data_IF_776396564565
#
_entry.id   IF_776396564565
#
_cell.length_a   1.000
_cell.length_b   1.000
_cell.length_c   1.000
_cell.angle_alpha   90.00
_cell.angle_beta   90.00
_cell.angle_gamma   90.00
#
_symmetry.space_group_name_H-M   'P 1'
#
loop_
_entity.id
_entity.type
_entity.pdbx_description
1 polymer ?
#
# COMPACT_ATOMS: atom_id res chain seq x y z
N UNK A 1 49.57 21.46 17.53
CA UNK A 1 48.34 21.38 18.44
C UNK A 1 47.12 22.18 17.87
N UNK A 2 46.36 22.32 16.78
CA UNK A 2 45.41 22.76 16.33
C UNK A 2 44.16 22.22 15.15
N UNK A 3 44.37 20.73 14.98
CA UNK A 3 43.77 20.19 14.30
C UNK A 3 42.66 19.90 14.15
N UNK A 4 42.04 19.68 15.82
CA UNK A 4 40.77 18.78 16.28
C UNK A 4 39.89 20.04 16.47
N UNK A 5 39.91 21.48 16.91
CA UNK A 5 38.81 22.12 16.75
C UNK A 5 38.24 22.79 15.36
N UNK A 6 39.46 22.27 14.19
CA UNK A 6 38.58 22.57 12.92
C UNK A 6 37.30 21.84 12.74
N UNK A 7 37.48 20.18 12.94
CA UNK A 7 36.90 19.41 12.60
C UNK A 7 35.55 19.34 13.52
N UNK A 8 35.34 20.07 14.44
CA UNK A 8 34.30 20.29 15.60
C UNK A 8 33.06 21.18 14.76
N UNK A 9 33.90 22.20 13.93
CA UNK A 9 33.17 23.29 13.87
C UNK A 9 32.36 23.08 12.52
N UNK A 10 32.66 22.26 11.92
CA UNK A 10 32.13 21.74 10.39
C UNK A 10 31.29 20.67 10.47
N UNK A 11 31.31 19.46 12.18
CA UNK A 11 30.39 18.73 11.92
C UNK A 11 29.33 19.21 12.63
N UNK A 12 29.02 20.46 13.08
CA UNK A 12 27.84 20.72 13.51
C UNK A 12 27.27 22.20 12.42
N UNK A 13 27.74 22.17 11.82
CA UNK A 13 27.32 22.95 10.52
C UNK A 13 26.68 21.84 9.30
N UNK A 14 26.92 20.84 9.73
CA UNK A 14 26.53 20.00 8.61
C UNK A 14 24.94 19.28 9.11
N UNK A 15 24.74 19.11 10.64
CA UNK A 15 23.50 18.95 11.52
C UNK A 15 22.26 20.32 11.20
N UNK A 16 23.51 21.65 10.69
CA UNK A 16 21.99 22.71 10.92
C UNK A 16 21.60 23.07 9.52
N UNK A 17 22.05 21.97 8.70
CA UNK A 17 21.39 22.14 7.12
C UNK A 17 20.28 21.03 7.16
N UNK A 18 19.57 20.27 8.13
CA UNK A 18 18.23 20.08 7.97
C UNK A 18 17.16 20.89 7.33
N UNK A 19 16.89 20.60 6.06
CA UNK A 19 15.71 21.21 5.35
C UNK A 19 14.63 21.72 6.26
N UNK A 20 14.09 22.96 6.68
CA UNK A 20 12.93 23.49 6.90
C UNK A 20 12.10 22.89 5.67
N UNK A 21 11.81 21.75 6.59
CA UNK A 21 10.37 21.26 5.75
C UNK A 21 9.37 21.89 6.48
N UNK A 22 9.30 22.59 5.49
CA UNK A 22 7.36 23.68 5.95
C UNK A 22 6.53 22.40 5.88
N UNK A 23 5.94 22.54 6.71
CA UNK A 23 4.77 21.60 6.93
C UNK A 23 3.99 22.09 5.22
N UNK A 24 3.95 20.68 4.01
CA UNK A 24 3.04 20.83 3.66
C UNK A 24 1.77 20.57 3.58
N UNK A 25 0.66 21.10 3.36
CA UNK A 25 -0.68 21.18 3.82
C UNK A 25 -0.90 19.82 2.47
N UNK A 26 -1.29 18.74 3.63
CA UNK A 26 -1.66 17.31 2.65
C UNK A 26 -3.19 17.52 2.53
N UNK A 27 -3.74 17.87 1.91
CA UNK A 27 -5.51 17.70 1.96
C UNK A 27 -5.79 16.15 1.45
N UNK A 28 -6.65 15.43 2.04
CA UNK A 28 -6.82 14.22 1.58
C UNK A 28 -7.78 14.21 0.55
N UNK A 29 -7.71 13.54 -0.63
CA UNK A 29 -8.64 13.50 -1.75
C UNK A 29 -9.98 13.82 -1.32
N UNK A 30 -10.62 14.56 -2.33
CA UNK A 30 -12.04 14.62 -1.93
C UNK A 30 -13.26 13.40 -1.91
N UNK A 31 -13.55 13.64 -0.96
CA UNK A 31 -14.96 12.23 -0.66
C UNK A 31 -15.38 11.78 -1.84
N UNK A 32 -15.66 10.04 -1.93
CA UNK A 32 -15.89 9.51 -2.89
C UNK A 32 -17.01 10.34 -3.64
N UNK A 33 -17.93 10.21 -5.07
CA UNK A 33 -19.05 10.92 -5.24
C UNK A 33 -20.67 10.55 -4.44
N UNK A 34 -21.29 11.34 -4.52
CA UNK A 34 -22.67 10.90 -3.76
C UNK A 34 -22.89 9.06 -4.32
N UNK A 35 -23.27 9.17 -3.17
CA UNK A 35 -23.48 7.39 -2.76
C UNK A 35 -22.70 6.18 -3.75
N UNK A 36 -21.72 7.08 -3.50
CA UNK A 36 -20.58 5.83 -3.45
C UNK A 36 -19.90 5.57 -2.19
N UNK A 37 -18.98 4.51 -1.77
CA UNK A 37 -18.00 4.16 -0.97
C UNK A 37 -16.32 4.18 -1.80
N UNK A 38 -15.60 4.77 -0.72
CA UNK A 38 -14.36 4.71 -1.24
C UNK A 38 -14.06 3.18 0.12
N UNK A 39 -13.24 2.44 -0.81
CA UNK A 39 -12.10 1.21 -0.22
C UNK A 39 -11.13 1.18 -0.29
N UNK A 40 -9.96 1.66 0.96
CA UNK A 40 -8.71 1.65 0.83
C UNK A 40 -8.30 0.52 1.45
N UNK A 41 -6.80 -0.15 0.57
CA UNK A 41 -6.38 -0.92 0.93
C UNK A 41 -5.05 -0.97 0.65
N UNK A 42 -4.39 -2.02 1.52
CA UNK A 42 -3.17 -2.11 1.74
C UNK A 42 -2.58 -3.14 2.11
N UNK A 43 -1.12 -3.85 1.54
CA UNK A 43 -0.75 -5.49 2.25
C UNK A 43 0.80 -4.62 3.42
N UNK A 44 0.99 -5.58 3.88
CA UNK A 44 2.27 -5.57 4.53
C UNK A 44 3.03 -6.52 4.79
N UNK A 45 4.51 -6.98 4.85
CA UNK A 45 5.03 -8.68 4.44
C UNK A 45 6.21 -7.72 5.89
N UNK A 46 6.57 -8.71 6.80
CA UNK A 46 7.78 -8.34 7.91
C UNK A 46 8.82 -9.22 6.49
N UNK A 47 9.73 -8.59 6.88
CA UNK A 47 11.22 -8.89 6.75
C UNK A 47 12.23 -10.24 7.24
N UNK A 48 12.49 -11.36 6.42
CA UNK A 48 12.94 -12.22 5.26
C UNK A 48 10.97 -12.80 5.41
N UNK A 49 10.33 -12.16 4.55
CA UNK A 49 8.96 -12.83 3.68
C UNK A 49 8.52 -13.56 4.92
N UNK A 50 8.02 -13.41 6.12
CA UNK A 50 7.60 -14.57 7.16
C UNK A 50 6.50 -14.59 7.55
N UNK A 51 6.05 -13.29 7.70
CA UNK A 51 4.27 -12.79 7.68
C UNK A 51 4.10 -11.68 6.85
N UNK A 52 2.84 -11.83 6.49
CA UNK A 52 1.99 -11.19 5.59
C UNK A 52 1.00 -10.93 6.41
N UNK A 53 -0.25 -9.85 6.12
CA UNK A 53 -0.95 -8.85 6.38
C UNK A 53 -1.30 -8.41 5.33
N UNK A 54 -2.97 -8.10 4.94
CA UNK A 54 -3.47 -7.14 4.20
C UNK A 54 -4.82 -6.33 4.94
N UNK A 55 -5.13 -5.38 4.68
CA UNK A 55 -6.31 -4.91 5.36
C UNK A 55 -6.89 -3.64 4.23
N UNK A 56 -7.65 -3.30 5.36
CA UNK A 56 -8.48 -1.74 4.73
C UNK A 56 -9.18 -0.95 5.36
N UNK A 57 -9.82 0.09 4.94
CA UNK A 57 -10.69 1.07 5.50
C UNK A 57 -11.66 1.22 4.21
N UNK A 58 -13.46 1.27 4.73
CA UNK A 58 -14.41 1.37 3.97
C UNK A 58 -15.20 2.96 4.30
N UNK A 59 -14.79 4.15 3.33
CA UNK A 59 -15.65 5.32 3.95
C UNK A 59 -16.18 5.88 2.68
N UNK A 60 -17.68 6.50 3.22
CA UNK A 60 -19.06 6.47 2.51
C UNK A 60 -18.29 8.26 1.73
N UNK A 61 -19.28 8.66 0.92
CA UNK A 61 -19.04 10.10 0.12
C UNK A 61 -19.37 10.98 1.37
N UNK A 62 -19.56 10.85 2.65
CA UNK A 62 -19.82 11.89 3.52
C UNK A 62 -18.59 11.64 4.46
N UNK A 63 -17.63 10.92 3.90
CA UNK A 63 -16.30 10.83 4.65
C UNK A 63 -16.46 10.08 5.92
N UNK A 64 -17.52 9.22 6.56
CA UNK A 64 -18.05 8.78 7.43
C UNK A 64 -17.04 7.36 7.01
N UNK A 65 -16.47 6.78 8.36
CA UNK A 65 -15.91 4.86 8.07
C UNK A 65 -17.44 4.52 8.30
N UNK A 66 -17.59 3.35 7.29
CA UNK A 66 -18.39 2.31 7.42
C UNK A 66 -17.95 1.07 7.94
N UNK A 67 -16.52 0.67 7.62
CA UNK A 67 -15.88 -0.19 8.37
C UNK A 67 -14.45 -0.60 8.36
N UNK A 68 -13.70 -1.28 8.59
CA UNK A 68 -12.56 -1.65 8.45
C UNK A 68 -12.09 -3.35 8.41
N UNK A 69 -11.06 -3.19 7.71
CA UNK A 69 -10.50 -4.97 7.91
C UNK A 69 -8.95 -5.30 8.03
N UNK A 70 -8.73 -6.51 8.94
CA UNK A 70 -7.30 -6.99 8.52
C UNK A 70 -7.42 -8.33 8.37
N UNK A 71 -6.73 -8.97 7.30
CA UNK A 71 -6.49 -10.50 7.39
C UNK A 71 -4.77 -10.44 8.24
N UNK A 72 -5.00 -11.70 7.86
CA UNK A 72 -3.63 -12.44 7.94
C UNK A 72 -3.50 -13.23 6.69
N UNK A 73 -2.62 -13.22 5.92
CA UNK A 73 -2.05 -13.93 4.64
C UNK A 73 -1.37 -14.91 4.71
N UNK A 74 -0.79 -15.03 5.94
CA UNK A 74 0.94 -16.20 5.92
C UNK A 74 1.52 -15.76 5.45
N UNK A 75 2.72 -16.39 5.14
CA UNK A 75 3.59 -15.98 3.87
C UNK A 75 3.33 -15.92 2.22
N UNK A 76 3.32 -14.67 2.15
CA UNK A 76 3.40 -13.94 0.46
C UNK A 76 4.05 -12.81 0.29
N UNK A 77 4.68 -12.68 -0.78
CA UNK A 77 4.85 -11.21 -1.54
C UNK A 77 4.60 -10.34 -1.52
N UNK A 78 4.72 -8.95 -1.12
CA UNK A 78 4.56 -7.35 -0.75
C UNK A 78 2.87 -7.06 -1.87
N UNK A 79 3.60 -7.51 -3.51
CA UNK A 79 2.04 -8.00 -4.25
C UNK A 79 0.96 -8.83 -3.95
N UNK A 80 1.29 -9.67 -3.71
CA UNK A 80 0.11 -11.06 -3.30
C UNK A 80 -0.17 -10.12 -2.17
N UNK A 81 0.10 -9.89 -1.01
CA UNK A 81 -0.38 -9.18 0.35
C UNK A 81 -1.64 -7.73 0.01
N UNK A 82 -0.81 -7.27 -1.24
CA UNK A 82 -1.88 -5.68 -1.64
C UNK A 82 -2.68 -6.13 -2.54
N UNK A 83 -2.69 -7.39 -3.88
CA UNK A 83 -3.78 -7.67 -3.95
C UNK A 83 -4.83 -8.71 -3.26
N UNK A 84 -4.52 -8.89 -2.25
CA UNK A 84 -5.56 -9.73 -1.15
C UNK A 84 -6.30 -8.70 -0.46
N UNK A 85 -5.57 -7.72 -0.11
CA UNK A 85 -6.52 -6.70 0.93
C UNK A 85 -7.13 -5.87 -0.54
N UNK A 86 -6.83 -5.96 -1.49
CA UNK A 86 -7.57 -4.98 -2.19
C UNK A 86 -9.33 -6.10 -2.96
N UNK A 87 -9.00 -7.35 -2.98
CA UNK A 87 -9.84 -8.43 -3.16
C UNK A 87 -10.87 -8.26 -2.05
N UNK A 88 -9.77 -8.50 -0.83
CA UNK A 88 -11.10 -8.63 0.25
C UNK A 88 -12.01 -7.57 0.30
N UNK A 89 -11.22 -6.62 0.90
CA UNK A 89 -12.28 -5.09 0.99
C UNK A 89 -13.07 -5.21 -0.09
N UNK A 90 -12.97 -5.40 -1.64
CA UNK A 90 -14.21 -5.03 -2.53
C UNK A 90 -15.11 -6.18 -2.11
N UNK A 91 -14.86 -7.45 -1.73
CA UNK A 91 -15.86 -8.60 -0.61
C UNK A 91 -16.43 -8.17 -0.02
N UNK A 92 -15.90 -7.63 0.68
CA UNK A 92 -16.28 -6.81 1.89
C UNK A 92 -17.63 -5.52 1.83
N UNK A 93 -17.33 -4.78 0.83
CA UNK A 93 -17.89 -3.91 0.58
C UNK A 93 -19.28 -4.25 -0.05
N UNK A 94 -19.27 -5.34 -1.24
CA UNK A 94 -19.99 -6.05 -1.49
C UNK A 94 -21.33 -6.88 -0.87
N UNK A 95 -20.65 -7.33 0.50
CA UNK A 95 -21.38 -8.19 1.23
C UNK A 95 -21.97 -7.42 2.36
N UNK A 96 -21.72 -5.53 2.46
CA UNK A 96 -22.32 -4.99 3.19
C UNK A 96 -23.30 -4.11 2.06
N UNK A 97 -23.64 -4.39 1.31
CA UNK A 97 -24.72 -4.04 -0.11
C UNK A 97 -24.20 -2.52 -0.65
N UNK A 98 -22.65 -2.35 -0.68
CA UNK A 98 -22.43 -1.47 -1.54
C UNK A 98 -22.07 -1.86 -2.79
N UNK A 99 -22.64 -1.17 -4.45
CA UNK A 99 -22.75 -0.94 -5.25
C UNK A 99 -21.75 -0.11 -6.12
N UNK A 100 -21.35 0.50 -5.94
CA UNK A 100 -20.58 1.45 -6.11
C UNK A 100 -19.40 2.01 -5.56
N UNK A 101 -18.52 1.85 -6.04
CA UNK A 101 -17.12 1.51 -5.15
C UNK A 101 -16.00 1.89 -5.76
N UNK A 102 -15.52 2.88 -5.18
CA UNK A 102 -13.74 3.71 -5.57
C UNK A 102 -12.62 2.81 -4.83
N UNK A 103 -12.25 2.16 -5.25
CA UNK A 103 -10.66 0.69 -5.09
C UNK A 103 -9.78 2.05 -5.04
N UNK A 104 -9.17 2.21 -3.81
CA UNK A 104 -7.65 3.02 -3.64
C UNK A 104 -6.84 2.37 -3.39
N UNK A 105 -5.67 2.08 -3.91
CA UNK A 105 -4.18 1.56 -3.66
C UNK A 105 -3.39 2.49 -3.97
N UNK A 106 -2.10 2.04 -3.31
CA UNK A 106 -1.33 2.65 -2.83
C UNK A 106 0.16 2.38 -3.42
N UNK A 107 -0.30 1.07 -4.18
CA UNK A 107 0.80 -0.10 -5.04
C UNK A 107 0.27 0.10 -6.92
N UNK A 108 1.38 1.09 -7.42
CA UNK A 108 1.24 0.88 -8.67
C UNK A 108 1.41 -0.42 -9.38
N UNK A 109 2.58 -0.92 -8.79
CA UNK A 109 2.44 -2.48 -9.21
C UNK A 109 0.82 -3.14 -9.51
N UNK A 110 0.24 -3.20 -7.85
CA UNK A 110 -1.25 -3.50 -8.16
C UNK A 110 -1.91 -3.22 -8.77
N UNK A 111 -1.88 -2.07 -9.05
CA UNK A 111 -2.82 -1.18 -9.78
C UNK A 111 -2.57 -1.40 -11.72
N UNK A 112 -0.99 -1.89 -12.04
CA UNK A 112 -0.97 -2.01 -13.32
C UNK A 112 -1.79 -3.72 -13.36
N UNK A 113 -1.41 -5.04 -12.14
CA UNK A 113 -2.12 -5.94 -12.49
C UNK A 113 -4.07 -5.89 -12.76
N UNK A 114 -4.36 -5.25 -11.72
CA UNK A 114 -5.74 -5.17 -11.61
C UNK A 114 -6.26 -4.60 -12.85
N UNK A 115 -5.78 -3.70 -13.39
CA UNK A 115 -6.31 -2.78 -14.67
C UNK A 115 -5.82 -3.56 -16.31
N UNK A 116 -4.60 -3.93 -16.21
CA UNK A 116 -4.14 -4.41 -17.14
C UNK A 116 -5.40 -5.29 -18.04
N UNK A 117 -5.48 -5.83 -19.09
CA UNK A 117 -6.52 -6.42 -19.78
C UNK A 117 -6.24 -7.92 -19.67
N UNK A 118 -6.55 -9.24 -18.99
CA UNK A 118 -5.81 -10.15 -18.72
C UNK A 118 -4.69 -10.88 -19.68
N UNK A 119 -3.63 -10.91 -19.48
CA UNK A 119 -2.52 -11.93 -20.18
C UNK A 119 -3.58 -12.83 -20.36
N UNK A 120 -3.66 -13.03 -22.07
CA UNK A 120 -3.88 -14.25 -22.24
C UNK A 120 -3.69 -15.84 -21.27
N UNK A 121 -4.23 -16.54 -20.59
CA UNK A 121 -4.35 -17.93 -19.72
C UNK A 121 -2.06 -18.15 -19.45
N UNK A 122 -1.53 -17.87 -20.18
CA UNK A 122 -0.36 -18.27 -20.44
C UNK A 122 0.40 -17.04 -19.45
N UNK A 123 -0.25 -15.80 -19.22
CA UNK A 123 0.54 -15.37 -18.18
C UNK A 123 0.19 -15.60 -16.98
N UNK A 124 -0.77 -15.91 -16.22
CA UNK A 124 -1.03 -16.36 -14.96
C UNK A 124 0.24 -17.39 -14.54
N UNK A 125 0.17 -18.32 -15.42
CA UNK A 125 1.16 -19.59 -15.31
C UNK A 125 2.58 -18.73 -15.14
N UNK A 126 3.14 -17.71 -15.84
CA UNK A 126 4.26 -17.01 -15.44
C UNK A 126 4.42 -16.35 -14.22
N UNK A 127 3.24 -15.94 -13.79
CA UNK A 127 3.38 -15.45 -12.01
C UNK A 127 3.67 -16.52 -11.49
N UNK A 128 2.74 -17.97 -11.24
CA UNK A 128 3.16 -18.75 -10.40
C UNK A 128 4.52 -19.18 -10.40
N UNK A 129 4.62 -19.53 -11.79
CA UNK A 129 6.38 -19.76 -11.85
C UNK A 129 7.12 -18.68 -11.84
N UNK A 130 7.05 -17.77 -11.83
CA UNK A 130 8.45 -16.54 -11.01
C UNK A 130 7.99 -16.75 -9.19
N UNK A 131 6.88 -16.82 -8.88
CA UNK A 131 6.77 -17.03 -7.53
C UNK A 131 7.61 -18.53 -6.90
N UNK A 132 7.51 -19.54 -7.59
CA UNK A 132 7.70 -21.01 -6.96
C UNK A 132 9.46 -20.65 -7.20
N UNK A 133 10.18 -19.77 -8.39
CA UNK A 133 11.57 -19.82 -8.45
C UNK A 133 12.22 -18.87 -7.49
N UNK A 134 11.09 -18.35 -6.74
CA UNK A 134 12.03 -17.09 -5.76
C UNK A 134 12.34 -17.42 -4.42
N UNK A 135 11.46 -18.93 -4.30
CA UNK A 135 11.59 -19.85 -2.75
C UNK A 135 12.65 -20.51 -2.43
N UNK A 136 13.38 -20.69 -3.41
CA UNK A 136 14.90 -21.79 -3.37
C UNK A 136 16.20 -20.83 -3.83
N UNK A 137 16.39 -19.90 -2.43
CA UNK A 137 17.65 -19.86 -1.90
C UNK A 137 17.34 -19.13 -0.67
#
# INVERSE_FOLDING_TARGET
>A
MNTIRQAQADDKASHAAILEKSPHQVAWDPPPPQGWVCVNTGGSVKQPGSIAAGGGVIWDWTGKCKGAFVVNLGRCTITRAEIMAAIRGLQIAWRAGFRKVHLQLDSMTTITILTSPGPNEASISQLDSKIQKTSTT
#
